data_IF_150470655026
#
_entry.id   IF_150470655026
#
_cell.length_a   1.000
_cell.length_b   1.000
_cell.length_c   1.000
_cell.angle_alpha   90.00
_cell.angle_beta   90.00
_cell.angle_gamma   90.00
#
_symmetry.space_group_name_H-M   'P 1'
#
loop_
_entity.id
_entity.type
_entity.pdbx_description
1 polymer ?
#
# COMPACT_ATOMS: atom_id res chain seq x y z
N UNK A 1 -2.89 -4.43 -7.85
CA UNK A 1 -2.38 -3.64 -6.37
C UNK A 1 -2.08 -2.24 -6.64
N UNK A 2 -1.82 -1.69 -5.35
CA UNK A 2 -1.53 -0.37 -4.53
C UNK A 2 -0.65 -0.52 -4.44
N UNK A 3 0.71 0.55 -5.07
CA UNK A 3 1.59 1.00 -3.66
C UNK A 3 1.71 2.09 -3.04
N UNK A 4 1.76 1.86 -1.77
CA UNK A 4 1.52 3.07 -0.86
C UNK A 4 2.47 3.86 -0.20
N UNK A 5 3.94 3.03 -0.48
CA UNK A 5 5.11 3.89 -0.41
C UNK A 5 6.32 3.54 -0.28
N UNK A 6 7.36 3.53 -0.21
CA UNK A 6 8.58 3.39 -0.39
C UNK A 6 9.74 3.42 1.01
N UNK A 7 10.20 2.66 1.77
CA UNK A 7 11.11 3.20 3.00
C UNK A 7 12.16 2.31 2.79
N UNK A 8 13.45 3.22 3.54
CA UNK A 8 14.50 2.58 3.58
C UNK A 8 14.76 1.83 4.84
N UNK A 9 14.01 2.10 5.82
CA UNK A 9 13.95 0.90 7.66
C UNK A 9 12.50 0.54 7.16
N UNK A 10 12.82 -0.62 7.45
CA UNK A 10 11.73 -1.97 7.67
C UNK A 10 11.12 -1.51 8.37
N UNK A 11 11.35 -1.00 9.72
CA UNK A 11 10.13 -0.91 10.94
C UNK A 11 9.08 0.49 10.71
N UNK A 12 9.34 1.57 9.29
CA UNK A 12 8.61 2.37 9.01
C UNK A 12 7.74 1.24 7.64
N UNK A 13 8.23 0.88 7.06
CA UNK A 13 7.44 -0.06 6.61
C UNK A 13 6.11 -1.10 7.10
N UNK A 14 6.42 -1.64 8.21
CA UNK A 14 5.76 -2.57 9.06
C UNK A 14 4.95 -1.86 9.99
N UNK A 15 5.29 -0.25 10.26
CA UNK A 15 4.01 0.38 10.87
C UNK A 15 3.07 0.64 10.19
N UNK A 16 3.32 0.85 9.29
CA UNK A 16 2.18 1.38 7.90
C UNK A 16 1.88 -0.13 7.73
N UNK A 17 2.29 -0.98 7.30
CA UNK A 17 1.17 -2.37 7.36
C UNK A 17 0.30 -2.53 8.72
N UNK A 18 1.38 -2.81 9.79
CA UNK A 18 0.36 -2.68 10.70
C UNK A 18 -0.91 -1.72 10.64
N UNK A 19 -0.70 -0.73 10.33
CA UNK A 19 -2.26 0.82 10.42
C UNK A 19 -2.98 0.25 9.44
N UNK A 20 -2.16 -0.09 8.22
CA UNK A 20 -3.05 -0.78 7.20
C UNK A 20 -4.10 -2.17 7.97
N UNK A 21 -3.49 -3.06 8.55
CA UNK A 21 -3.74 -4.10 8.88
C UNK A 21 -5.16 -3.72 10.08
N UNK A 22 -4.75 -2.77 10.29
CA UNK A 22 -6.13 -2.17 11.69
C UNK A 22 -7.17 -1.63 10.85
N UNK A 23 -6.86 -1.25 9.69
CA UNK A 23 -7.56 -0.61 8.86
C UNK A 23 -8.86 -1.68 8.18
N UNK A 24 -8.74 -3.04 8.52
CA UNK A 24 -8.87 -4.07 7.61
C UNK A 24 -8.51 -4.43 6.10
N UNK A 25 -7.14 -3.51 5.92
CA UNK A 25 -6.26 -3.74 4.44
C UNK A 25 -5.26 -4.13 4.39
N UNK A 26 -5.30 -5.88 3.53
CA UNK A 26 -3.88 -6.49 3.58
C UNK A 26 -3.19 -5.63 2.68
N UNK A 27 -1.87 -5.70 3.20
CA UNK A 27 -0.40 -4.97 2.40
C UNK A 27 0.16 -6.06 2.96
N UNK A 28 1.39 -5.99 1.71
CA UNK A 28 2.38 -6.67 1.79
C UNK A 28 3.99 -5.67 1.86
N UNK A 29 4.81 -6.19 2.48
CA UNK A 29 5.71 -5.43 2.73
C UNK A 29 6.94 -6.31 1.50
N UNK A 30 7.31 -5.36 0.32
CA UNK A 30 8.34 -5.98 -0.54
C UNK A 30 9.66 -5.51 -0.84
N UNK A 31 10.71 -6.46 -0.54
CA UNK A 31 12.06 -5.66 -0.59
C UNK A 31 12.42 -5.80 -1.70
N UNK A 32 13.34 -4.52 -1.87
CA UNK A 32 13.93 -4.81 -3.22
C UNK A 32 14.74 -3.42 -3.68
N UNK A 33 15.99 -3.31 -4.13
CA UNK A 33 17.07 -2.50 -4.01
C UNK A 33 17.49 -1.76 -3.04
N UNK A 34 17.12 -2.54 -2.00
CA UNK A 34 17.33 -1.76 -0.67
C UNK A 34 16.35 -0.74 -0.09
N UNK A 35 15.20 -0.89 -0.79
CA UNK A 35 13.94 -0.51 -0.48
C UNK A 35 13.09 -1.13 0.05
N UNK A 36 12.08 -1.17 0.86
CA UNK A 36 10.81 -1.30 1.59
C UNK A 36 9.73 -1.00 0.76
N UNK A 37 8.95 -1.54 -0.25
CA UNK A 37 7.66 -1.09 -0.75
C UNK A 37 6.72 -1.64 -0.34
N UNK A 38 5.90 -1.10 0.22
CA UNK A 38 4.36 -1.08 0.81
C UNK A 38 3.33 -1.38 -0.57
N UNK A 39 3.14 -2.88 -0.23
CA UNK A 39 2.10 -2.98 -1.53
C UNK A 39 0.77 -3.65 -0.87
N UNK A 40 -0.03 -2.93 -1.79
CA UNK A 40 -1.56 -3.82 -0.93
C UNK A 40 -2.15 -4.66 -2.10
N UNK A 41 -2.75 -5.50 -1.79
CA UNK A 41 -3.36 -6.78 -1.67
C UNK A 41 -3.28 -6.99 -3.34
N UNK A 42 -3.66 -7.72 -4.19
CA UNK A 42 -4.32 -8.44 -5.25
C UNK A 42 -5.81 -7.62 -5.49
N UNK A 43 -5.94 -6.82 -5.83
CA UNK A 43 -7.32 -6.27 -6.19
C UNK A 43 -7.61 -6.67 -7.35
N UNK A 44 -8.97 -7.54 -7.25
CA UNK A 44 -9.70 -8.02 -7.84
C UNK A 44 -10.66 -7.34 -9.22
N UNK A 45 -10.87 -5.52 -8.56
CA UNK A 45 -11.13 -4.49 -9.63
C UNK A 45 -10.66 -3.29 -9.06
N UNK A 46 -10.59 -2.61 -10.15
CA UNK A 46 -10.08 -0.83 -9.76
C UNK A 46 -10.82 -0.26 -8.82
N UNK A 47 -12.17 -0.55 -8.52
CA UNK A 47 -13.03 -0.16 -7.92
C UNK A 47 -12.48 -0.59 -6.28
N UNK A 48 -12.43 -1.60 -5.74
CA UNK A 48 -11.59 -2.05 -4.36
C UNK A 48 -10.28 -1.35 -4.18
N UNK A 49 -9.40 -1.22 -5.28
CA UNK A 49 -8.55 -0.24 -4.94
C UNK A 49 -8.85 1.07 -4.84
N UNK A 50 -9.56 1.68 -5.53
CA UNK A 50 -10.20 3.17 -5.51
C UNK A 50 -10.71 3.52 -4.01
N UNK A 51 -11.40 2.41 -3.46
CA UNK A 51 -12.10 2.63 -2.16
C UNK A 51 -11.03 2.37 -1.07
N UNK A 52 -9.83 1.83 -1.07
CA UNK A 52 -8.93 1.84 -0.18
C UNK A 52 -7.69 3.09 -0.50
N UNK A 53 -7.41 3.66 -1.80
CA UNK A 53 -6.82 4.83 -2.40
C UNK A 53 -8.00 6.23 -1.22
N UNK A 54 -9.45 6.16 -0.69
CA UNK A 54 -10.03 6.93 -0.71
C UNK A 54 -9.42 6.79 1.04
N UNK A 55 -9.64 5.65 1.75
CA UNK A 55 -9.05 5.26 3.49
C UNK A 55 -8.22 5.74 3.25
N UNK A 56 -7.07 5.51 2.64
CA UNK A 56 -5.66 5.56 2.78
C UNK A 56 -5.48 7.40 2.52
N UNK A 57 -6.25 7.98 1.70
CA UNK A 57 -6.11 9.70 1.79
C UNK A 57 -6.93 9.96 3.32
N UNK A 58 -7.59 9.75 4.13
CA UNK A 58 -8.06 9.81 5.19
C UNK A 58 -6.95 9.74 6.34
N UNK A 59 -6.69 8.58 6.04
CA UNK A 59 -5.16 8.52 6.93
C UNK A 59 -3.91 9.07 7.15
N UNK A 60 -4.04 9.78 5.89
CA UNK A 60 -2.71 10.90 5.85
C UNK A 60 -1.72 10.04 5.01
N UNK A 61 -2.52 9.23 4.00
CA UNK A 61 -1.69 8.55 3.23
C UNK A 61 -1.77 8.60 1.64
N UNK A 62 -1.55 9.85 1.24
CA UNK A 62 -1.81 10.23 -0.26
C UNK A 62 -1.01 9.80 -1.44
N UNK A 63 0.27 9.50 -0.80
CA UNK A 63 1.11 8.99 -1.81
C UNK A 63 1.01 7.43 -2.65
N UNK A 64 -0.38 6.96 -2.40
CA UNK A 64 -0.88 6.04 -2.82
C UNK A 64 -1.11 5.70 -4.13
N UNK A 65 -0.45 4.78 -5.16
CA UNK A 65 -0.62 4.96 -6.54
C UNK A 65 -0.91 3.64 -6.62
N UNK A 66 -2.59 3.44 -7.38
CA UNK A 66 -2.67 1.99 -8.11
C UNK A 66 -1.78 1.58 -9.32
N UNK A 67 -1.45 0.46 -8.79
CA UNK A 67 -0.31 -0.24 -9.96
C UNK A 67 -1.40 -1.10 -10.73
N UNK A 68 -2.45 -0.21 -11.56
CA UNK A 68 -3.19 -0.99 -13.09
C UNK A 68 -1.76 -1.39 -13.43
N UNK A 69 -1.82 -2.73 -13.95
CA UNK A 69 -1.23 -3.36 -14.93
C UNK A 69 -1.66 -2.44 -16.14
N UNK A 70 -1.03 -1.91 -16.63
CA UNK A 70 -0.83 -0.98 -18.32
C UNK A 70 -0.14 -2.19 -19.06
N UNK A 71 -1.46 -3.48 -19.41
CA UNK A 71 -1.37 -4.56 -20.98
C UNK A 71 -2.46 -3.48 -21.56
#
# INVERSE_FOLDING_TARGET
MVQCGSFRAADQAESVRARLAFEGIESRITNGGGWNRVVLGPFSSRAGADKTLSRLKGIGMSGCIPLSVRG
#
